data_IF_718823925928
#
_entry.id   IF_718823925928
#
_cell.length_a   1.000
_cell.length_b   1.000
_cell.length_c   1.000
_cell.angle_alpha   90.00
_cell.angle_beta   90.00
_cell.angle_gamma   90.00
#
_symmetry.space_group_name_H-M   'P 1'
#
loop_
_entity.id
_entity.type
_entity.pdbx_description
1 polymer ?
#
# COMPACT_ATOMS: atom_id res chain seq x y z
N UNK A 1 -35.98 35.44 28.26
CA UNK A 1 -37.08 34.55 26.70
C UNK A 1 -36.79 33.54 26.66
N UNK A 2 -37.24 32.99 26.93
CA UNK A 2 -36.94 31.04 26.91
C UNK A 2 -37.24 30.59 24.98
N UNK A 3 -36.39 30.03 24.16
CA UNK A 3 -36.65 29.51 23.10
C UNK A 3 -36.62 28.08 22.87
N UNK A 4 -37.57 27.36 23.26
CA UNK A 4 -37.88 26.01 23.22
C UNK A 4 -37.28 25.15 22.10
N UNK A 5 -36.39 24.79 21.39
CA UNK A 5 -35.81 24.63 20.21
C UNK A 5 -36.86 23.16 20.34
N UNK A 6 -37.77 22.85 18.92
CA UNK A 6 -38.35 21.69 18.95
C UNK A 6 -37.12 20.45 18.01
N UNK A 7 -37.03 19.42 18.87
CA UNK A 7 -36.45 18.35 18.43
C UNK A 7 -37.72 17.77 17.09
N UNK A 8 -36.98 17.64 15.64
CA UNK A 8 -37.93 17.29 14.72
C UNK A 8 -37.96 15.64 14.65
N UNK A 9 -38.62 14.85 14.85
CA UNK A 9 -38.58 13.48 15.09
C UNK A 9 -38.34 13.35 13.57
N UNK A 10 -37.25 12.68 13.05
CA UNK A 10 -37.46 11.96 11.99
C UNK A 10 -37.64 10.70 12.08
N UNK A 11 -39.26 10.38 11.08
CA UNK A 11 -40.28 9.55 10.84
C UNK A 11 -39.41 8.19 10.38
N UNK A 12 -39.86 6.81 10.58
CA UNK A 12 -39.61 5.66 10.81
C UNK A 12 -39.09 5.14 9.17
N UNK A 13 -40.18 6.25 8.42
CA UNK A 13 -39.89 5.69 6.82
C UNK A 13 -38.68 6.70 6.36
N UNK A 14 -38.38 8.03 6.89
CA UNK A 14 -37.35 8.34 6.56
C UNK A 14 -35.84 7.84 7.23
N UNK A 15 -35.82 7.58 8.08
CA UNK A 15 -34.91 6.44 8.75
C UNK A 15 -35.13 5.26 7.75
N UNK A 16 -35.76 4.65 7.26
CA UNK A 16 -35.54 3.48 6.46
C UNK A 16 -34.92 3.39 5.10
N UNK A 17 -35.31 4.94 4.56
CA UNK A 17 -34.81 5.52 3.16
C UNK A 17 -33.84 5.66 2.61
N UNK A 18 -32.85 6.56 4.56
CA UNK A 18 -31.41 6.47 4.56
C UNK A 18 -31.07 5.38 5.03
N UNK A 19 -30.97 3.70 5.51
CA UNK A 19 -30.42 2.80 5.82
C UNK A 19 -30.50 2.20 4.48
N UNK A 20 -31.01 2.85 3.36
CA UNK A 20 -31.11 1.83 1.78
C UNK A 20 -30.27 2.46 0.80
N UNK A 21 -29.76 3.71 1.19
CA UNK A 21 -28.80 4.48 0.64
C UNK A 21 -27.82 4.41 1.00
N UNK A 22 -27.52 3.74 2.32
CA UNK A 22 -25.83 3.58 2.75
C UNK A 22 -25.17 2.44 2.29
N UNK A 23 -24.38 2.57 0.89
CA UNK A 23 -23.11 1.86 0.61
C UNK A 23 -22.70 0.80 1.80
N UNK A 24 -22.55 -0.02 1.73
CA UNK A 24 -21.57 -1.15 2.76
C UNK A 24 -20.70 -0.17 2.76
N UNK A 25 -20.03 0.38 3.80
CA UNK A 25 -18.99 1.12 4.14
C UNK A 25 -17.74 -0.11 3.85
N UNK A 26 -17.15 -0.55 2.50
CA UNK A 26 -15.59 -1.05 2.17
C UNK A 26 -14.84 -0.72 2.65
N UNK A 27 -14.77 -1.53 3.63
CA UNK A 27 -13.70 -1.82 4.33
C UNK A 27 -12.39 -1.33 3.78
N UNK A 28 -11.75 -0.22 3.82
CA UNK A 28 -10.57 0.53 3.23
C UNK A 28 -9.67 -0.31 3.75
N UNK A 29 -8.89 -1.46 2.31
CA UNK A 29 -7.79 -2.00 2.57
C UNK A 29 -6.55 -1.70 3.03
N UNK A 30 -6.51 -1.38 3.90
CA UNK A 30 -5.25 -0.47 4.66
C UNK A 30 -4.15 -1.24 4.00
N UNK A 31 -2.97 -0.59 3.79
CA UNK A 31 -1.86 -1.22 2.81
C UNK A 31 -0.89 -1.60 4.27
N UNK A 32 -1.45 -1.85 4.86
CA UNK A 32 -0.77 -2.31 6.68
C UNK A 32 -0.78 -3.90 6.36
N UNK A 33 -1.70 -4.94 5.32
CA UNK A 33 -1.64 -6.14 4.80
C UNK A 33 -0.18 -6.25 3.66
N UNK A 34 -0.12 -5.15 2.76
CA UNK A 34 1.07 -5.53 1.43
C UNK A 34 2.15 -4.63 2.13
N UNK A 35 2.53 -4.15 3.24
CA UNK A 35 3.29 -2.95 3.70
C UNK A 35 3.22 -3.13 5.60
N UNK A 36 4.15 -4.54 5.56
CA UNK A 36 4.71 -4.33 6.91
C UNK A 36 5.67 -3.65 7.44
N UNK A 37 5.82 -2.60 8.65
CA UNK A 37 6.75 -2.06 9.02
C UNK A 37 8.03 -2.56 9.06
N UNK A 38 8.30 -4.06 9.11
CA UNK A 38 9.22 -4.62 8.78
C UNK A 38 9.90 -4.31 7.52
N UNK A 39 9.17 -4.07 6.43
CA UNK A 39 9.56 -3.99 5.39
C UNK A 39 9.54 -2.46 5.19
N UNK A 40 10.30 -1.19 5.79
CA UNK A 40 10.32 0.00 5.42
C UNK A 40 11.51 0.08 6.41
N UNK A 41 12.66 0.74 5.77
CA UNK A 41 14.26 0.81 5.74
C UNK A 41 13.79 2.38 5.82
N UNK A 42 14.81 3.11 6.53
CA UNK A 42 15.24 4.27 6.46
C UNK A 42 16.21 4.53 6.70
N UNK A 43 17.39 5.83 6.44
CA UNK A 43 18.89 5.62 6.86
C UNK A 43 19.25 4.76 6.69
N UNK A 44 19.37 4.01 4.88
CA UNK A 44 20.13 2.67 4.78
C UNK A 44 20.90 3.78 3.62
N UNK A 45 22.48 3.52 3.68
CA UNK A 45 23.14 4.12 2.79
C UNK A 45 24.04 2.93 1.67
N UNK A 46 23.65 2.88 0.49
CA UNK A 46 23.91 2.44 -0.57
C UNK A 46 24.47 3.02 -1.28
N UNK A 47 25.95 2.61 -2.16
CA UNK A 47 26.84 3.09 -2.64
C UNK A 47 26.32 3.28 -4.73
N UNK A 48 25.62 2.08 -5.03
CA UNK A 48 24.76 1.85 -6.28
C UNK A 48 23.50 1.40 -5.98
N UNK A 49 22.91 1.23 -7.28
CA UNK A 49 21.91 0.53 -7.52
C UNK A 49 22.31 -1.01 -7.33
N UNK A 50 22.92 -1.40 -6.94
CA UNK A 50 22.50 -3.38 -6.95
C UNK A 50 23.12 -3.30 -5.51
N UNK A 51 23.11 -2.36 -4.87
CA UNK A 51 22.97 -2.87 -3.48
C UNK A 51 21.70 -2.44 -2.92
N UNK A 52 20.94 -1.66 -3.57
CA UNK A 52 19.57 -1.13 -3.47
C UNK A 52 18.68 -2.09 -3.45
N UNK A 53 18.72 -2.42 -4.49
CA UNK A 53 17.72 -3.55 -5.09
C UNK A 53 18.05 -5.31 -4.85
N UNK A 54 19.25 -5.59 -3.78
CA UNK A 54 19.65 -6.88 -3.45
C UNK A 54 19.53 -6.66 -2.09
N UNK A 55 19.58 -5.69 -0.98
CA UNK A 55 19.12 -4.88 -0.24
C UNK A 55 17.82 -5.43 0.06
N UNK A 56 16.77 -4.27 -0.84
CA UNK A 56 15.00 -4.68 -1.34
C UNK A 56 14.51 -6.13 -1.38
N UNK A 57 15.46 -7.07 -2.28
CA UNK A 57 14.76 -8.38 -2.35
C UNK A 57 15.37 -9.46 -1.37
N UNK A 58 16.43 -9.03 -1.03
CA UNK A 58 16.88 -10.11 0.43
C UNK A 58 15.97 -9.87 1.52
N UNK A 59 15.37 -8.54 2.04
CA UNK A 59 14.40 -8.50 2.77
C UNK A 59 12.97 -8.96 2.76
N UNK A 60 12.71 -8.36 1.80
CA UNK A 60 11.44 -9.92 1.30
C UNK A 60 11.68 -10.93 1.56
N UNK A 61 12.81 -11.52 1.75
CA UNK A 61 13.02 -13.09 1.67
C UNK A 61 13.23 -13.31 3.12
N UNK A 62 13.65 -12.75 3.51
CA UNK A 62 13.92 -12.37 5.26
C UNK A 62 12.84 -12.94 6.28
N UNK A 63 12.18 -11.33 5.70
CA UNK A 63 10.66 -11.23 6.00
C UNK A 63 9.61 -12.25 5.66
N UNK A 64 9.71 -13.30 5.42
CA UNK A 64 8.77 -14.14 4.50
C UNK A 64 7.71 -14.14 3.39
N UNK A 65 8.14 -12.99 2.73
CA UNK A 65 7.23 -12.53 1.32
C UNK A 65 7.41 -12.85 0.50
N UNK A 66 8.80 -13.78 -0.25
CA UNK A 66 9.19 -14.52 -1.53
C UNK A 66 9.46 -15.56 -0.96
N UNK A 67 9.76 -16.83 -1.54
CA UNK A 67 10.99 -18.03 -0.85
C UNK A 67 11.49 -17.96 -1.86
N UNK A 68 11.69 -17.12 -2.91
CA UNK A 68 12.10 -17.31 -4.68
C UNK A 68 13.38 -15.89 -4.15
N UNK A 69 13.94 -15.09 -3.21
CA UNK A 69 14.36 -13.96 -3.18
C UNK A 69 15.84 -13.64 -4.33
N UNK A 70 16.10 -14.96 -4.82
CA UNK A 70 17.55 -14.55 -5.92
C UNK A 70 16.72 -14.51 -7.28
N UNK A 71 15.58 -15.50 -7.50
CA UNK A 71 14.64 -15.32 -8.75
C UNK A 71 14.23 -14.35 -8.80
N UNK A 72 13.45 -13.34 -8.05
CA UNK A 72 12.81 -12.18 -7.21
C UNK A 72 14.05 -11.08 -7.97
N UNK A 73 15.15 -10.97 -7.19
CA UNK A 73 16.09 -10.34 -7.79
C UNK A 73 16.24 -10.02 -9.71
N UNK A 74 16.44 -11.15 -9.94
CA UNK A 74 16.87 -11.44 -11.48
C UNK A 74 15.41 -10.83 -12.21
N UNK A 75 14.50 -10.94 -11.43
CA UNK A 75 13.22 -10.26 -12.65
C UNK A 75 13.33 -8.90 -12.38
N UNK A 76 13.65 -8.22 -11.11
CA UNK A 76 13.40 -7.03 -11.16
C UNK A 76 14.66 -6.26 -11.79
N UNK A 77 15.45 -7.10 -11.98
CA UNK A 77 16.99 -6.60 -13.21
C UNK A 77 16.30 -6.68 -14.51
N UNK A 78 15.55 -7.95 -14.83
CA UNK A 78 14.79 -7.92 -16.30
C UNK A 78 14.48 -6.98 -16.47
N UNK A 79 13.16 -6.45 -15.66
CA UNK A 79 12.37 -5.04 -15.72
C UNK A 79 13.09 -3.94 -15.62
N UNK A 80 13.95 -3.57 -14.61
CA UNK A 80 14.68 -2.43 -14.55
C UNK A 80 15.65 -1.92 -16.09
N UNK A 81 15.89 -3.37 -16.85
CA UNK A 81 17.00 -3.10 -17.87
C UNK A 81 15.97 -3.10 -19.17
N UNK A 82 15.13 -3.13 -18.80
CA UNK A 82 14.01 -2.94 -20.42
C UNK A 82 13.61 -1.00 -20.89
N UNK A 83 13.35 -0.77 -19.36
CA UNK A 83 13.19 1.00 -18.74
C UNK A 83 13.42 0.85 -17.50
N UNK A 84 14.41 2.25 -17.31
CA UNK A 84 14.07 2.33 -15.93
C UNK A 84 13.42 2.26 -14.87
N UNK A 85 13.21 2.16 -13.76
CA UNK A 85 12.04 2.43 -12.55
C UNK A 85 12.10 3.48 -11.44
N UNK A 86 12.73 4.26 -12.55
CA UNK A 86 12.98 5.81 -11.38
C UNK A 86 12.04 6.62 -11.99
N UNK A 87 10.97 7.40 -11.55
CA UNK A 87 9.66 8.21 -12.47
C UNK A 87 10.29 9.55 -11.57
N UNK A 88 11.25 10.25 -10.97
CA UNK A 88 11.74 11.23 -11.12
C UNK A 88 11.92 11.47 -9.37
N UNK A 89 12.12 12.98 -9.44
CA UNK A 89 12.13 13.29 -7.92
C UNK A 89 13.14 12.65 -6.78
N UNK A 90 13.91 11.58 -7.08
CA UNK A 90 14.61 10.83 -6.68
C UNK A 90 13.96 9.67 -5.80
N UNK A 91 12.58 9.26 -6.53
CA UNK A 91 12.01 8.18 -6.57
C UNK A 91 12.03 7.35 -7.77
N UNK A 92 11.92 5.83 -7.23
CA UNK A 92 12.50 4.95 -8.26
C UNK A 92 10.92 3.81 -7.48
N UNK A 93 10.41 2.86 -8.57
CA UNK A 93 9.67 1.95 -8.15
C UNK A 93 10.22 0.55 -8.65
N UNK A 94 10.97 -0.18 -8.14
CA UNK A 94 11.78 -1.53 -8.85
C UNK A 94 10.18 -2.33 -8.51
N UNK A 95 10.06 -2.69 -9.95
CA UNK A 95 9.13 -4.07 -9.78
C UNK A 95 8.91 -5.24 -10.94
N UNK A 96 8.50 -6.11 -10.24
CA UNK A 96 8.30 -7.41 -11.63
C UNK A 96 7.10 -8.29 -11.39
N UNK A 97 6.71 -8.86 -12.68
CA UNK A 97 5.59 -9.81 -12.44
C UNK A 97 6.12 -11.10 -11.75
N UNK A 98 5.97 -11.63 -10.61
CA UNK A 98 6.42 -12.86 -10.12
C UNK A 98 5.65 -13.68 -10.60
N UNK A 99 5.77 -15.16 -10.59
CA UNK A 99 4.88 -16.27 -11.04
C UNK A 99 3.18 -16.08 -10.11
#
# INVERSE_FOLDING_TARGET
MSGTGRVRHVNAAVRRKLKRYSPPLRRKKTFAHCWPLENIFVDQDFSNKEQAIQFLCGNLGVNGRTEHPFELEEDVWQREEIVTTGVGFGVAIPHTKSQ
#
